data_IF_733533332987
#
_entry.id   IF_733533332987
#
_cell.length_a   1.000
_cell.length_b   1.000
_cell.length_c   1.000
_cell.angle_alpha   90.00
_cell.angle_beta   90.00
_cell.angle_gamma   90.00
#
_symmetry.space_group_name_H-M   'P 1'
#
loop_
_entity.id
_entity.type
_entity.pdbx_description
1 polymer ?
#
# COMPACT_ATOMS: atom_id res chain seq x y z
N UNK A 1 10.91 -14.42 20.04
CA UNK A 1 10.90 -12.97 20.61
C UNK A 1 9.94 -12.53 19.79
N UNK A 2 8.86 -11.66 20.51
CA UNK A 2 7.31 -11.44 20.06
C UNK A 2 7.38 -9.51 19.38
N UNK A 3 6.52 -9.68 18.37
CA UNK A 3 6.15 -8.07 18.09
C UNK A 3 5.18 -8.11 17.93
N UNK A 4 4.13 -7.50 18.56
CA UNK A 4 2.85 -7.56 18.42
C UNK A 4 2.40 -6.25 17.51
N UNK A 5 1.24 -6.30 16.50
CA UNK A 5 0.77 -5.76 16.03
C UNK A 5 -0.63 -5.65 16.42
N UNK A 6 -1.02 -4.31 16.54
CA UNK A 6 -2.81 -4.02 17.10
C UNK A 6 -2.55 -2.22 16.18
N UNK A 7 -3.36 -1.82 15.03
CA UNK A 7 -3.92 -0.76 14.94
C UNK A 7 -5.19 -0.52 15.34
N UNK A 8 -5.51 1.03 15.95
CA UNK A 8 -6.31 1.23 16.25
C UNK A 8 -6.11 3.35 15.60
N UNK A 9 -6.99 3.55 14.67
CA UNK A 9 -7.80 5.02 14.09
C UNK A 9 -7.03 5.88 13.84
N UNK A 10 -7.25 6.80 13.09
CA UNK A 10 -5.97 8.54 12.75
C UNK A 10 -6.17 9.49 13.85
N UNK A 11 -6.59 9.03 14.87
CA UNK A 11 -7.17 10.53 15.63
C UNK A 11 -6.38 10.59 17.11
N UNK A 12 -5.08 11.31 17.30
CA UNK A 12 -3.97 11.40 17.87
C UNK A 12 -2.45 11.79 18.05
N UNK A 13 -2.20 13.53 17.17
CA UNK A 13 -1.15 13.87 17.61
C UNK A 13 -1.30 14.89 18.01
N UNK A 14 -0.22 15.00 19.17
CA UNK A 14 0.08 15.80 19.72
C UNK A 14 1.46 16.61 19.71
N UNK A 15 1.17 18.45 19.15
CA UNK A 15 1.90 18.88 19.07
C UNK A 15 3.18 19.50 20.30
N UNK A 16 3.03 19.43 21.25
CA UNK A 16 3.97 19.81 22.76
C UNK A 16 4.84 18.77 22.53
N UNK A 17 5.14 17.65 22.18
CA UNK A 17 6.09 16.42 22.21
C UNK A 17 7.56 16.57 21.13
N UNK A 18 7.95 17.51 20.61
CA UNK A 18 8.71 18.04 19.89
C UNK A 18 10.09 18.50 20.31
N UNK A 19 11.41 17.85 20.44
CA UNK A 19 11.72 18.05 21.38
C UNK A 19 13.67 18.21 20.25
N UNK A 20 14.64 19.37 20.39
CA UNK A 20 15.44 19.86 19.67
C UNK A 20 16.59 19.62 18.72
N UNK A 21 16.66 17.97 18.92
CA UNK A 21 17.38 16.97 18.36
C UNK A 21 16.83 15.87 17.86
N UNK A 22 16.65 16.37 16.77
CA UNK A 22 15.68 15.30 15.60
C UNK A 22 17.28 14.20 15.26
N UNK A 23 17.70 13.35 15.99
CA UNK A 23 17.58 11.74 15.26
C UNK A 23 16.82 11.45 14.54
N UNK A 24 16.98 11.26 13.38
CA UNK A 24 16.04 10.46 12.24
C UNK A 24 16.61 8.61 12.50
N UNK A 25 16.31 8.38 13.82
CA UNK A 25 16.12 7.03 13.97
C UNK A 25 14.92 6.18 14.07
N UNK A 26 14.24 6.25 13.05
CA UNK A 26 12.93 5.58 12.85
C UNK A 26 12.12 4.94 14.32
N UNK A 27 11.72 4.91 15.13
CA UNK A 27 11.15 4.35 16.01
C UNK A 27 9.61 3.82 15.95
N UNK A 28 9.19 4.49 14.92
CA UNK A 28 7.74 4.05 14.37
C UNK A 28 7.79 4.63 12.85
N UNK A 29 7.76 3.54 11.95
CA UNK A 29 7.56 3.71 10.25
C UNK A 29 5.83 3.93 10.02
N UNK A 30 5.28 4.63 9.59
CA UNK A 30 4.30 4.98 8.28
C UNK A 30 4.67 5.08 6.94
N UNK A 31 4.18 4.01 6.25
CA UNK A 31 4.51 4.02 4.72
C UNK A 31 3.35 4.23 4.18
N UNK A 32 2.31 4.86 3.63
CA UNK A 32 1.32 4.93 2.57
C UNK A 32 1.89 5.40 1.46
N UNK A 33 1.46 4.40 0.57
CA UNK A 33 1.18 4.18 -1.13
C UNK A 33 2.59 4.59 -1.37
N UNK A 34 3.23 3.89 -1.22
CA UNK A 34 5.27 4.08 -1.58
C UNK A 34 5.08 3.08 -2.76
N UNK A 35 4.48 2.15 -3.45
CA UNK A 35 4.53 1.47 -4.63
C UNK A 35 4.68 2.56 -5.89
N UNK A 36 4.27 3.27 -6.01
CA UNK A 36 4.42 4.41 -7.26
C UNK A 36 5.93 4.57 -7.16
N UNK A 37 6.72 4.88 -6.12
CA UNK A 37 8.04 5.26 -6.08
C UNK A 37 9.20 3.92 -6.42
N UNK A 38 8.87 2.91 -5.89
CA UNK A 38 9.60 1.53 -5.75
C UNK A 38 9.52 0.59 -7.65
N UNK A 39 10.76 0.19 -7.53
CA UNK A 39 10.78 -0.73 -8.73
C UNK A 39 10.42 -2.21 -8.77
N UNK A 40 9.83 -2.83 -9.43
CA UNK A 40 9.23 -3.94 -8.99
C UNK A 40 9.95 -5.10 -9.01
N UNK A 41 11.62 -4.91 -8.64
CA UNK A 41 12.19 -5.79 -8.58
C UNK A 41 12.73 -5.55 -6.60
N UNK A 42 12.57 -4.06 -6.32
CA UNK A 42 13.14 -4.06 -5.19
C UNK A 42 12.60 -4.14 -3.88
N UNK A 43 11.10 -4.36 -4.18
CA UNK A 43 10.32 -5.23 -2.28
C UNK A 43 10.82 -5.84 -2.23
N UNK A 44 11.85 -6.87 -2.14
CA UNK A 44 12.55 -7.24 -0.93
C UNK A 44 13.49 -7.10 -0.42
N UNK A 45 14.06 -6.39 -1.23
CA UNK A 45 15.40 -5.26 -0.39
C UNK A 45 14.95 -4.40 0.56
N UNK A 46 13.55 -3.87 -0.01
CA UNK A 46 13.37 -2.75 0.49
C UNK A 46 12.39 -3.15 2.03
N UNK A 47 12.17 -4.01 2.11
CA UNK A 47 11.14 -4.80 3.37
C UNK A 47 12.44 -5.10 4.18
N UNK A 48 13.69 -5.59 4.00
CA UNK A 48 15.03 -5.83 4.03
C UNK A 48 15.58 -4.33 5.09
N UNK A 49 15.75 -3.01 4.08
CA UNK A 49 16.62 -2.04 4.42
C UNK A 49 15.60 -1.37 5.71
N UNK A 50 14.11 -1.75 5.41
CA UNK A 50 13.11 -1.27 6.61
C UNK A 50 13.65 -1.80 8.16
N UNK A 51 13.65 -3.07 7.92
CA UNK A 51 13.79 -4.05 9.23
C UNK A 51 15.07 -3.48 9.46
N UNK A 52 16.20 -2.70 8.86
CA UNK A 52 17.74 -2.90 9.00
C UNK A 52 17.69 -1.36 10.26
N UNK A 53 16.41 -0.56 9.50
CA UNK A 53 16.51 0.83 10.41
C UNK A 53 15.65 0.95 10.82
N UNK A 54 15.24 -0.09 11.86
CA UNK A 54 14.14 0.04 12.82
C UNK A 54 14.90 0.10 14.41
N UNK A 55 15.29 0.19 14.95
CA UNK A 55 14.83 -0.21 16.46
C UNK A 55 14.55 -1.27 17.03
N UNK A 56 15.28 -2.02 17.85
CA UNK A 56 14.90 -2.94 18.16
C UNK A 56 13.26 -2.80 19.21
N UNK A 57 12.50 -3.86 18.73
CA UNK A 57 11.13 -3.55 19.57
C UNK A 57 10.55 -2.32 18.90
N UNK A 58 10.65 -1.94 17.46
CA UNK A 58 9.96 -0.51 16.68
C UNK A 58 9.05 -1.60 16.08
N UNK A 59 8.14 -0.80 15.20
CA UNK A 59 7.29 -1.50 14.26
C UNK A 59 7.25 -0.42 13.38
N UNK A 60 6.47 -1.25 11.70
CA UNK A 60 6.58 -0.90 10.71
C UNK A 60 5.00 -1.02 10.45
N UNK A 61 4.41 -0.24 9.76
CA UNK A 61 3.45 -0.29 9.10
C UNK A 61 3.33 0.19 7.57
N UNK A 62 2.38 -0.60 6.62
CA UNK A 62 2.69 -0.04 5.60
C UNK A 62 1.44 -0.10 5.23
N UNK A 63 0.56 0.81 4.10
CA UNK A 63 -0.90 0.65 3.48
C UNK A 63 -0.40 0.94 1.69
N UNK A 64 -1.05 -0.17 0.77
CA UNK A 64 -0.79 0.36 -0.17
C UNK A 64 -2.36 -0.05 -1.17
N UNK A 65 -2.96 1.04 -2.25
CA UNK A 65 -3.77 0.36 -3.00
C UNK A 65 -4.09 -0.59 -3.48
N UNK A 66 -4.71 -1.36 -3.56
CA UNK A 66 -4.80 -2.15 -4.62
C UNK A 66 -5.95 -1.83 -5.49
N UNK A 67 -5.05 -1.73 -6.99
CA UNK A 67 -5.71 -0.96 -7.77
C UNK A 67 -6.61 -2.52 -8.53
N UNK A 68 -6.71 -3.36 -8.54
CA UNK A 68 -7.52 -4.36 -8.96
C UNK A 68 -8.80 -4.26 -8.28
N UNK A 69 -10.14 -4.17 -9.41
CA UNK A 69 -11.16 -4.31 -8.61
C UNK A 69 -11.80 -5.30 -8.42
N UNK A 70 -12.36 -5.19 -7.28
CA UNK A 70 -13.08 -6.66 -6.46
C UNK A 70 -14.58 -6.77 -6.26
N UNK A 71 -15.36 -7.88 -6.29
CA UNK A 71 -16.78 -7.68 -5.67
C UNK A 71 -16.89 -8.91 -5.05
N UNK A 72 -17.60 -8.51 -3.60
CA UNK A 72 -17.74 -9.54 -2.87
C UNK A 72 -19.04 -10.84 -3.12
N UNK A 73 -19.89 -9.79 -4.02
CA UNK A 73 -21.36 -10.44 -4.18
C UNK A 73 -21.44 -10.88 -5.85
N UNK A 74 -20.11 -11.07 -6.29
CA UNK A 74 -19.96 -11.81 -7.76
C UNK A 74 -20.59 -11.02 -8.82
N UNK A 75 -21.01 -9.88 -9.01
CA UNK A 75 -21.48 -9.31 -10.30
C UNK A 75 -20.14 -8.56 -10.83
N UNK A 76 -19.66 -8.63 -10.31
CA UNK A 76 -18.58 -7.90 -11.29
C UNK A 76 -17.77 -8.51 -12.13
N UNK A 77 -18.18 -8.55 -13.67
CA UNK A 77 -17.55 -9.41 -14.95
C UNK A 77 -16.65 -8.57 -15.27
N UNK A 78 -15.88 -9.25 -16.58
CA UNK A 78 -14.80 -8.96 -17.00
C UNK A 78 -15.16 -7.70 -18.30
N UNK A 79 -16.63 -7.27 -18.46
CA UNK A 79 -17.05 -6.70 -19.14
C UNK A 79 -17.62 -5.44 -18.54
N UNK A 80 -16.98 -5.17 -17.00
CA UNK A 80 -17.32 -3.57 -16.76
C UNK A 80 -15.87 -2.94 -16.68
N UNK A 81 -16.47 -1.74 -16.75
CA UNK A 81 -15.32 -0.44 -16.76
C UNK A 81 -14.21 -0.58 -15.44
N UNK A 82 -14.67 -0.64 -14.79
CA UNK A 82 -13.55 -1.28 -13.65
C UNK A 82 -12.94 -2.30 -13.67
N UNK A 83 -13.81 -3.24 -13.90
CA UNK A 83 -12.55 -4.32 -14.68
C UNK A 83 -11.92 -4.11 -15.58
N UNK A 84 -12.13 -3.74 -16.64
CA UNK A 84 -11.36 -3.84 -17.74
C UNK A 84 -10.12 -2.57 -17.30
N UNK A 85 -10.63 -1.17 -16.35
CA UNK A 85 -9.46 -0.47 -16.11
C UNK A 85 -8.52 -1.24 -15.33
N UNK A 86 -8.77 -2.15 -14.56
CA UNK A 86 -8.01 -2.70 -13.73
C UNK A 86 -6.77 -3.34 -14.85
N UNK A 87 -7.59 -4.18 -15.46
CA UNK A 87 -6.80 -5.29 -16.10
C UNK A 87 -5.80 -4.26 -17.19
N UNK A 88 -6.25 -3.11 -18.00
CA UNK A 88 -5.55 -2.03 -18.57
C UNK A 88 -3.79 -2.12 -17.63
N UNK A 89 -4.97 -1.20 -16.82
CA UNK A 89 -3.58 -0.63 -15.95
C UNK A 89 -2.01 -1.56 -15.41
N UNK A 90 -3.30 -3.10 -14.52
CA UNK A 90 -1.85 -4.10 -14.57
C UNK A 90 -1.13 -4.24 -15.51
N UNK A 91 -1.62 -4.78 -16.82
CA UNK A 91 -0.53 -5.19 -18.05
C UNK A 91 0.11 -3.77 -18.37
N UNK A 92 -0.13 -2.77 -18.25
CA UNK A 92 0.63 -1.50 -18.94
C UNK A 92 2.10 -1.46 -17.71
N UNK A 93 1.70 -1.50 -16.25
CA UNK A 93 2.39 -1.09 -15.68
C UNK A 93 3.17 -2.12 -14.93
N UNK A 94 2.87 -3.42 -15.58
CA UNK A 94 3.61 -4.80 -15.11
C UNK A 94 5.15 -5.05 -15.03
N UNK A 95 5.15 -4.02 -16.33
CA UNK A 95 7.09 -4.05 -16.67
C UNK A 95 7.45 -3.41 -15.62
N UNK A 96 7.12 -2.06 -15.18
CA UNK A 96 7.91 -1.05 -14.51
C UNK A 96 7.68 -1.21 -12.80
N UNK A 97 6.48 -1.93 -12.44
CA UNK A 97 6.19 -2.07 -10.82
C UNK A 97 5.37 -3.01 -10.44
N UNK A 98 5.47 -3.48 -9.23
CA UNK A 98 4.91 -5.01 -8.54
C UNK A 98 3.63 -4.85 -8.49
N UNK A 99 2.48 -4.51 -9.39
CA UNK A 99 1.05 -4.32 -9.26
C UNK A 99 0.46 -5.31 -8.44
N UNK A 100 1.15 -6.73 -8.01
CA UNK A 100 0.87 -7.18 -6.93
C UNK A 100 1.43 -6.96 -5.50
N UNK A 101 2.29 -5.55 -5.58
CA UNK A 101 2.68 -5.51 -4.08
C UNK A 101 1.87 -5.28 -2.88
N UNK A 102 0.73 -4.69 -3.17
CA UNK A 102 -0.33 -4.02 -1.70
C UNK A 102 -1.08 -5.87 -1.39
N UNK A 103 -1.00 -6.59 -1.86
CA UNK A 103 -1.11 -8.20 -1.67
C UNK A 103 -0.13 -9.11 -1.21
N UNK A 104 0.99 -8.57 -1.50
CA UNK A 104 2.30 -9.55 -0.58
C UNK A 104 2.97 -8.57 0.27
N UNK A 105 2.98 -7.66 1.01
CA UNK A 105 3.33 -6.81 1.80
C UNK A 105 3.77 -7.89 2.71
N UNK A 106 2.68 -8.13 3.56
CA UNK A 106 2.72 -9.07 4.48
C UNK A 106 3.10 -10.39 4.44
N UNK A 107 3.56 -10.95 3.23
CA UNK A 107 4.52 -12.09 2.62
C UNK A 107 6.00 -11.77 2.74
N UNK A 108 6.31 -10.71 2.32
CA UNK A 108 7.81 -9.82 1.93
C UNK A 108 8.12 -9.46 3.52
N UNK A 109 7.12 -8.36 4.02
CA UNK A 109 7.55 -8.55 5.78
C UNK A 109 8.20 -9.68 6.63
N UNK A 110 7.04 -10.89 6.43
CA UNK A 110 7.57 -12.18 6.87
C UNK A 110 8.91 -12.70 6.63
N UNK A 111 9.41 -12.75 5.33
CA UNK A 111 10.37 -12.81 4.72
C UNK A 111 11.41 -12.35 4.48
N UNK A 112 11.70 -10.98 5.08
CA UNK A 112 12.53 -10.21 5.49
C UNK A 112 12.86 -10.72 7.07
N UNK A 113 12.11 -10.95 8.33
CA UNK A 113 12.67 -10.85 9.28
C UNK A 113 11.34 -10.71 10.09
N UNK A 114 10.07 -9.43 9.84
CA UNK A 114 9.19 -9.04 10.82
C UNK A 114 8.57 -10.31 11.64
N UNK A 115 8.13 -10.03 12.43
CA UNK A 115 7.34 -11.05 13.38
C UNK A 115 5.74 -10.27 13.76
N UNK A 116 5.22 -11.18 13.99
CA UNK A 116 3.49 -10.87 14.31
C UNK A 116 3.11 -9.92 13.09
N UNK A 117 3.31 -9.82 11.90
CA UNK A 117 2.79 -9.55 10.76
C UNK A 117 1.12 -9.64 10.43
N UNK A 118 0.78 -8.71 10.78
CA UNK A 118 -1.07 -8.69 11.08
C UNK A 118 -1.14 -7.71 9.26
N UNK A 119 -2.39 -8.51 8.80
CA UNK A 119 -2.73 -8.10 7.27
C UNK A 119 -4.27 -7.77 7.63
N UNK A 120 -4.43 -6.36 6.94
CA UNK A 120 -5.66 -5.73 7.22
C UNK A 120 -6.36 -4.88 5.93
N UNK A 121 -7.46 -5.48 5.19
CA UNK A 121 -8.06 -5.48 4.39
C UNK A 121 -9.33 -4.43 4.40
N UNK A 122 -9.64 -3.37 4.94
CA UNK A 122 -10.67 -3.13 5.18
C UNK A 122 -11.83 -2.41 4.52
N UNK A 123 -13.54 -3.08 4.25
CA UNK A 123 -14.43 -3.55 2.87
C UNK A 123 -15.49 -2.79 3.56
N UNK A 124 -15.44 -1.55 4.15
CA UNK A 124 -16.10 -0.60 4.71
C UNK A 124 -17.55 -0.10 3.65
N UNK A 125 -18.38 -0.75 2.95
CA UNK A 125 -19.46 -0.15 2.30
C UNK A 125 -19.30 1.44 2.24
N UNK A 126 -20.07 2.12 2.98
CA UNK A 126 -20.01 3.40 3.60
C UNK A 126 -19.06 4.19 3.39
N UNK A 127 -18.01 4.07 3.90
CA UNK A 127 -16.42 4.71 3.17
C UNK A 127 -16.50 4.48 1.90
N UNK A 128 -16.45 3.43 1.30
CA UNK A 128 -16.70 3.24 -0.42
C UNK A 128 -17.50 4.42 -1.05
N UNK A 129 -18.35 4.50 -0.63
CA UNK A 129 -19.86 5.58 -0.82
C UNK A 129 -19.41 7.22 -0.95
N UNK A 130 -18.64 7.14 0.40
CA UNK A 130 -18.21 8.72 0.70
C UNK A 130 -17.01 8.69 -0.22
N UNK A 131 -16.28 7.97 -0.50
CA UNK A 131 -15.26 8.10 -1.23
C UNK A 131 -15.17 8.07 -2.73
N UNK A 132 -16.16 8.07 -3.42
CA UNK A 132 -16.59 7.68 -4.71
C UNK A 132 -15.86 8.50 -5.68
N UNK A 133 -16.35 10.24 -5.46
CA UNK A 133 -15.28 10.83 -6.73
C UNK A 133 -13.49 11.08 -6.46
N UNK A 134 -13.11 10.50 -5.00
CA UNK A 134 -11.57 10.89 -4.92
C UNK A 134 -11.17 9.32 -5.84
N UNK A 135 -11.70 8.34 -5.75
CA UNK A 135 -11.68 6.81 -6.58
C UNK A 135 -11.85 7.75 -7.95
N UNK A 136 -12.68 8.18 -8.36
CA UNK A 136 -12.45 8.95 -9.88
C UNK A 136 -11.21 9.43 -10.20
N UNK A 137 -11.09 10.13 -9.15
CA UNK A 137 -10.18 11.21 -9.67
C UNK A 137 -8.79 10.87 -10.12
N UNK A 138 -8.53 9.80 -8.90
CA UNK A 138 -7.48 8.91 -8.44
C UNK A 138 -7.05 8.04 -10.22
N UNK A 139 -8.50 7.14 -10.24
CA UNK A 139 -8.02 6.10 -11.33
C UNK A 139 -7.84 7.30 -12.79
N UNK A 140 -8.85 8.10 -13.07
CA UNK A 140 -8.26 9.49 -14.00
C UNK A 140 -6.49 9.74 -13.90
N UNK A 141 -6.18 9.91 -12.57
CA UNK A 141 -5.08 10.56 -13.39
C UNK A 141 -4.09 9.09 -13.29
N UNK A 142 -4.03 8.31 -12.43
CA UNK A 142 -3.29 6.97 -12.84
C UNK A 142 -3.16 6.49 -14.18
N UNK A 143 -4.06 6.55 -14.86
CA UNK A 143 -4.32 6.46 -16.48
C UNK A 143 -3.42 7.01 -17.44
N UNK A 144 -3.12 8.58 -16.76
CA UNK A 144 -3.23 9.16 -18.05
C UNK A 144 -1.61 8.53 -18.77
N UNK A 145 -0.11 8.66 -17.90
CA UNK A 145 0.69 8.26 -18.20
C UNK A 145 1.13 6.20 -19.04
N UNK A 146 0.26 5.53 -18.20
CA UNK A 146 0.25 4.34 -18.44
C UNK A 146 -1.00 3.48 -19.61
N UNK A 147 -1.78 4.48 -19.75
CA UNK A 147 -2.89 4.35 -20.94
C UNK A 147 -2.75 5.08 -22.61
N UNK A 148 -1.65 6.33 -22.18
CA UNK A 148 -1.59 7.13 -23.15
C UNK A 148 0.00 6.51 -23.68
N UNK A 149 1.12 6.09 -23.33
CA UNK A 149 2.54 5.65 -23.45
C UNK A 149 2.66 4.42 -23.74
N UNK A 150 1.71 3.91 -22.38
CA UNK A 150 2.50 2.01 -22.11
C UNK A 150 1.33 0.99 -23.06
N UNK A 151 0.46 1.58 -23.47
CA UNK A 151 -0.42 0.21 -24.20
C UNK A 151 -0.51 0.50 -26.01
N UNK A 152 -0.11 1.46 -26.86
CA UNK A 152 0.04 1.34 -27.53
C UNK A 152 0.39 0.17 -28.57
#
# INVERSE_FOLDING_TARGET
MQVIGIDVSPHHYNPEESVENLYLNVDNLNMPLVAGGIDRNRWHEYMRDILRCLRKGGWCQMVEIDYNAQSDNGTLTDGHALRQWSDKYSRAMSQLKNVEAPRRLAHWMRQAGFTEVEERNPREFDIGVHNQENVRLLLGSLALYPFTELLK
#
